data_IF_418162868233
#
_entry.id   IF_418162868233
#
_cell.length_a   1.000
_cell.length_b   1.000
_cell.length_c   1.000
_cell.angle_alpha   90.00
_cell.angle_beta   90.00
_cell.angle_gamma   90.00
#
_symmetry.space_group_name_H-M   'P 1'
#
loop_
_entity.id
_entity.type
_entity.pdbx_description
1 polymer ?
#
# COMPACT_ATOMS: atom_id res chain seq x y z
N UNK A 1 7.89 -43.92 15.15
CA UNK A 1 8.12 -43.01 15.66
C UNK A 1 7.89 -42.40 14.02
N UNK A 2 7.24 -41.67 14.00
CA UNK A 2 6.29 -41.63 12.68
C UNK A 2 7.03 -40.73 11.37
N UNK A 3 7.96 -41.46 10.48
CA UNK A 3 8.62 -40.96 9.04
C UNK A 3 7.77 -40.38 8.43
N UNK A 4 7.99 -38.71 8.64
CA UNK A 4 7.18 -38.19 7.56
C UNK A 4 7.70 -37.72 6.42
N UNK A 5 8.65 -38.32 5.77
CA UNK A 5 9.07 -38.38 4.39
C UNK A 5 10.00 -39.32 4.10
N UNK A 6 10.38 -40.12 2.77
CA UNK A 6 10.83 -40.65 2.29
C UNK A 6 11.57 -40.01 1.00
N UNK A 7 12.84 -40.73 1.15
CA UNK A 7 14.07 -40.08 0.10
C UNK A 7 14.13 -40.03 -1.09
N UNK A 8 14.55 -38.75 -1.68
CA UNK A 8 14.01 -38.31 -2.97
C UNK A 8 14.17 -39.01 -4.11
N UNK A 9 14.99 -40.73 -3.74
CA UNK A 9 15.51 -41.63 -4.79
C UNK A 9 14.15 -42.68 -5.34
N UNK A 10 12.95 -42.34 -4.08
CA UNK A 10 11.48 -43.07 -4.55
C UNK A 10 10.75 -42.13 -4.72
N UNK A 11 10.60 -41.17 -5.46
CA UNK A 11 9.29 -40.52 -5.57
C UNK A 11 8.75 -40.86 -7.22
N UNK A 12 7.41 -41.46 -7.25
CA UNK A 12 6.33 -41.55 -7.99
C UNK A 12 5.82 -40.96 -8.51
N UNK A 13 5.65 -40.41 -10.15
CA UNK A 13 5.22 -39.52 -10.36
C UNK A 13 3.62 -38.92 -10.42
N UNK A 14 3.00 -40.81 -9.71
CA UNK A 14 1.99 -40.56 -9.71
C UNK A 14 1.00 -40.23 -8.69
N UNK A 15 1.70 -40.56 -7.85
CA UNK A 15 1.27 -39.58 -6.13
C UNK A 15 1.06 -38.05 -5.92
N UNK A 16 -0.26 -37.98 -5.51
CA UNK A 16 -0.94 -36.46 -5.06
C UNK A 16 0.29 -36.10 -4.27
N UNK A 17 0.67 -35.11 -4.02
CA UNK A 17 2.32 -34.14 -3.36
C UNK A 17 0.80 -34.59 -2.42
N UNK A 18 1.31 -34.74 -1.25
CA UNK A 18 0.82 -34.57 0.26
C UNK A 18 0.75 -33.05 1.03
N UNK A 19 -0.02 -32.58 0.90
CA UNK A 19 0.00 -30.84 1.68
C UNK A 19 0.72 -30.16 2.43
N UNK A 20 2.21 -29.67 1.84
CA UNK A 20 3.12 -29.52 2.67
C UNK A 20 2.93 -27.92 3.62
N UNK A 21 3.23 -28.40 4.45
CA UNK A 21 2.59 -27.41 5.67
C UNK A 21 3.88 -26.44 6.01
N UNK A 22 4.14 -25.00 5.68
CA UNK A 22 4.94 -24.12 5.61
C UNK A 22 6.37 -23.92 6.44
N UNK A 23 5.38 -24.56 8.30
CA UNK A 23 7.09 -24.94 9.13
C UNK A 23 7.46 -25.63 8.70
N UNK A 24 7.52 -26.77 8.01
CA UNK A 24 8.20 -27.69 8.26
C UNK A 24 9.53 -27.23 7.33
N UNK A 25 9.83 -26.13 6.65
CA UNK A 25 11.50 -25.79 6.01
C UNK A 25 12.20 -25.08 7.31
N UNK A 26 11.70 -24.77 8.21
CA UNK A 26 12.32 -23.75 9.63
C UNK A 26 12.16 -24.94 10.43
N UNK A 27 11.78 -26.34 10.58
CA UNK A 27 11.87 -27.63 11.00
C UNK A 27 13.22 -28.23 10.50
N UNK A 28 13.23 -28.24 9.18
CA UNK A 28 14.18 -28.69 8.15
C UNK A 28 15.74 -28.03 8.45
N UNK A 29 15.78 -26.60 8.16
CA UNK A 29 16.34 -26.05 8.63
C UNK A 29 17.29 -26.23 9.62
N UNK A 30 16.35 -26.40 11.08
CA UNK A 30 16.57 -26.34 12.39
C UNK A 30 17.53 -27.94 12.41
N UNK A 31 16.76 -28.64 11.67
CA UNK A 31 17.13 -30.58 11.68
C UNK A 31 18.53 -30.37 10.98
N UNK A 32 18.73 -30.01 9.95
CA UNK A 32 20.21 -29.44 9.13
C UNK A 32 21.37 -28.77 10.21
N UNK A 33 20.75 -27.76 10.86
CA UNK A 33 21.45 -26.84 11.71
C UNK A 33 22.09 -28.05 12.88
N UNK A 34 20.89 -29.09 13.40
CA UNK A 34 21.66 -29.93 14.64
C UNK A 34 22.23 -31.20 13.96
N UNK A 35 21.91 -31.58 12.74
CA UNK A 35 22.57 -32.40 12.06
C UNK A 35 24.25 -31.81 11.61
N UNK A 36 24.45 -30.67 11.42
CA UNK A 36 25.54 -30.59 11.38
C UNK A 36 26.60 -29.97 12.38
N UNK A 37 26.12 -30.00 13.62
CA UNK A 37 26.59 -30.29 15.14
C UNK A 37 26.54 -28.49 15.15
N UNK A 38 26.30 -27.51 14.38
CA UNK A 38 25.99 -26.00 14.49
C UNK A 38 25.08 -25.29 15.43
N UNK A 39 24.66 -26.29 16.31
CA UNK A 39 23.07 -25.30 17.29
C UNK A 39 23.50 -25.24 18.22
N UNK A 40 23.02 -24.17 19.27
CA UNK A 40 23.45 -23.60 20.34
C UNK A 40 22.15 -24.41 21.23
N UNK A 41 22.31 -24.08 22.30
CA UNK A 41 21.84 -24.69 23.15
C UNK A 41 19.92 -24.35 23.07
N UNK A 42 20.38 -22.95 23.08
CA UNK A 42 19.35 -21.77 23.40
C UNK A 42 18.23 -22.12 21.69
N UNK A 43 19.03 -22.51 20.52
CA UNK A 43 18.71 -23.00 19.08
C UNK A 43 17.58 -24.13 19.52
N UNK A 44 17.96 -25.02 20.44
CA UNK A 44 17.54 -26.48 21.00
C UNK A 44 16.57 -26.07 21.31
N UNK A 45 15.92 -25.50 22.54
CA UNK A 45 15.05 -25.50 23.50
C UNK A 45 13.97 -24.80 22.47
N UNK A 46 14.31 -23.83 22.02
CA UNK A 46 13.37 -22.74 20.64
C UNK A 46 12.78 -23.99 19.66
N UNK A 47 14.06 -25.09 19.24
CA UNK A 47 13.30 -25.48 18.38
C UNK A 47 11.94 -26.80 19.04
N UNK A 48 12.02 -26.88 20.04
CA UNK A 48 11.22 -28.06 21.05
C UNK A 48 10.43 -27.28 21.40
N UNK A 49 10.18 -25.90 21.33
CA UNK A 49 9.12 -25.56 21.68
C UNK A 49 8.01 -25.04 20.22
N UNK A 50 8.84 -24.88 19.55
CA UNK A 50 8.26 -24.61 18.43
C UNK A 50 7.51 -26.02 17.40
N UNK A 51 8.29 -26.72 17.34
CA UNK A 51 8.05 -28.23 17.06
C UNK A 51 6.54 -28.65 17.72
N UNK A 52 6.66 -28.50 19.22
CA UNK A 52 5.39 -29.20 19.98
C UNK A 52 4.45 -28.37 19.52
N UNK A 53 4.35 -26.78 19.59
CA UNK A 53 3.33 -25.98 19.32
C UNK A 53 2.93 -25.81 17.48
N UNK A 54 4.17 -26.86 16.72
CA UNK A 54 3.72 -26.66 15.13
C UNK A 54 2.47 -27.93 15.50
N UNK A 55 3.07 -29.47 15.97
CA UNK A 55 2.25 -30.26 16.02
C UNK A 55 0.97 -30.04 16.81
N UNK A 56 0.92 -29.25 17.83
CA UNK A 56 -0.26 -29.06 18.63
C UNK A 56 -1.47 -27.98 17.65
N UNK A 57 -0.68 -27.73 16.53
CA UNK A 57 -2.01 -26.81 15.13
C UNK A 57 -2.59 -25.25 15.98
N UNK A 58 -1.28 -24.84 17.03
CA UNK A 58 -1.92 -23.48 17.82
C UNK A 58 -0.89 -22.41 17.08
N UNK A 59 0.04 -22.63 16.44
CA UNK A 59 0.88 -21.37 15.51
C UNK A 59 0.55 -21.90 14.24
N UNK A 60 0.64 -20.41 13.44
CA UNK A 60 0.80 -20.64 12.04
C UNK A 60 2.55 -20.91 11.91
N UNK A 61 2.93 -21.71 10.89
CA UNK A 61 3.87 -21.44 10.54
C UNK A 61 4.83 -20.50 10.47
N UNK A 62 4.33 -19.27 9.89
CA UNK A 62 4.58 -17.81 9.82
C UNK A 62 5.22 -17.28 10.97
N UNK A 63 4.52 -17.23 11.92
CA UNK A 63 4.74 -16.20 13.64
C UNK A 63 6.03 -17.30 13.86
N UNK A 64 6.17 -18.95 13.76
CA UNK A 64 7.36 -19.43 13.94
C UNK A 64 8.55 -18.77 12.97
N UNK A 65 8.30 -18.45 11.84
CA UNK A 65 9.37 -17.74 10.51
C UNK A 65 9.80 -16.21 10.92
N UNK A 66 8.68 -15.67 11.68
CA UNK A 66 9.17 -14.56 12.01
C UNK A 66 10.03 -14.33 13.45
N UNK A 67 9.52 -15.71 14.15
CA UNK A 67 10.39 -15.30 15.41
C UNK A 67 12.03 -15.65 15.18
N UNK A 68 11.97 -16.74 13.84
CA UNK A 68 13.13 -16.92 13.77
C UNK A 68 14.52 -15.97 13.08
N UNK A 69 13.66 -15.02 12.23
CA UNK A 69 14.68 -14.36 11.82
C UNK A 69 14.87 -13.45 12.99
N UNK A 70 13.71 -12.77 13.87
CA UNK A 70 14.50 -12.21 14.69
C UNK A 70 15.86 -12.56 15.63
N UNK A 71 15.76 -14.02 15.56
CA UNK A 71 16.82 -14.36 16.53
C UNK A 71 18.09 -14.93 15.92
N UNK A 72 17.89 -15.48 14.71
CA UNK A 72 18.98 -16.31 13.82
C UNK A 72 19.74 -15.14 12.94
N UNK A 73 19.12 -13.84 12.37
CA UNK A 73 19.79 -12.33 11.60
C UNK A 73 20.36 -12.88 10.00
N UNK A 74 20.21 -14.57 9.56
CA UNK A 74 19.82 -14.62 8.36
C UNK A 74 18.15 -14.74 7.58
N UNK A 75 18.55 -13.96 6.60
CA UNK A 75 17.49 -13.11 5.97
C UNK A 75 16.90 -14.43 5.08
N UNK A 76 16.30 -15.79 4.76
CA UNK A 76 15.71 -16.77 4.31
C UNK A 76 14.80 -15.99 3.27
N UNK A 77 14.71 -14.95 2.28
CA UNK A 77 14.78 -14.53 1.71
C UNK A 77 14.05 -14.78 0.21
N UNK A 78 14.94 -16.06 -0.07
CA UNK A 78 13.97 -17.17 -0.72
C UNK A 78 12.95 -18.09 -0.60
N UNK A 79 11.71 -17.38 0.03
CA UNK A 79 10.74 -18.73 0.02
C UNK A 79 10.38 -19.25 -0.82
N UNK A 80 10.84 -20.88 -1.56
CA UNK A 80 10.26 -21.43 -2.50
C UNK A 80 8.99 -21.76 -2.76
N UNK A 81 8.48 -20.92 -1.72
CA UNK A 81 7.17 -21.14 -1.99
C UNK A 81 6.01 -19.86 -2.42
N UNK A 82 6.83 -18.79 -2.38
CA UNK A 82 6.64 -17.43 -3.17
C UNK A 82 5.95 -17.47 -4.50
N UNK A 83 5.17 -16.75 -5.19
CA UNK A 83 4.38 -16.75 -6.23
C UNK A 83 5.50 -16.67 -6.81
N UNK A 84 6.22 -16.07 -6.81
CA UNK A 84 7.34 -15.75 -8.02
C UNK A 84 8.14 -17.14 -8.63
N UNK A 85 8.18 -18.00 -7.61
CA UNK A 85 8.97 -19.54 -8.17
C UNK A 85 7.78 -20.49 -8.41
N UNK A 86 6.89 -20.07 -8.69
CA UNK A 86 5.52 -21.02 -9.02
C UNK A 86 5.32 -20.68 -10.58
N UNK A 87 5.03 -22.03 -10.82
CA UNK A 87 4.37 -22.25 -12.37
C UNK A 87 3.52 -21.23 -12.60
N UNK A 88 3.60 -20.22 -14.47
CA UNK A 88 2.94 -19.26 -14.48
C UNK A 88 1.77 -18.96 -14.18
N UNK A 89 0.96 -20.41 -14.28
CA UNK A 89 -0.50 -20.46 -14.51
C UNK A 89 -0.98 -20.32 -12.64
N UNK A 90 -0.53 -20.52 -11.85
CA UNK A 90 -0.37 -20.50 -10.43
C UNK A 90 0.05 -19.03 -10.25
N UNK A 91 0.81 -18.07 -11.06
CA UNK A 91 1.13 -17.13 -10.99
C UNK A 91 0.25 -16.34 -10.91
N UNK A 92 -0.87 -16.48 -12.31
CA UNK A 92 -1.62 -15.90 -13.07
C UNK A 92 -3.05 -15.90 -12.64
N UNK A 93 -3.17 -17.54 -11.40
CA UNK A 93 -4.35 -17.68 -10.32
C UNK A 93 -4.55 -16.76 -9.04
N UNK A 94 -2.93 -16.50 -8.80
CA UNK A 94 -2.88 -15.69 -7.59
C UNK A 94 -3.13 -14.30 -8.06
N UNK A 95 -2.89 -13.57 -9.19
CA UNK A 95 -2.87 -12.23 -9.43
C UNK A 95 -4.52 -11.74 -10.00
N UNK A 96 -5.21 -12.92 -10.65
CA UNK A 96 -6.45 -13.06 -11.04
C UNK A 96 -7.40 -12.58 -9.85
N UNK A 97 -7.22 -13.92 -8.66
CA UNK A 97 -7.94 -13.52 -7.62
C UNK A 97 -7.75 -12.82 -6.91
N UNK A 98 -6.79 -12.00 -6.22
CA UNK A 98 -6.52 -11.11 -5.37
C UNK A 98 -7.03 -9.58 -6.03
N UNK A 99 -6.67 -9.38 -7.10
CA UNK A 99 -6.60 -8.17 -8.11
C UNK A 99 -8.63 -8.04 -8.06
N UNK A 100 -9.25 -9.12 -8.74
CA UNK A 100 -10.48 -9.39 -9.14
C UNK A 100 -11.08 -9.06 -7.40
N UNK A 101 -10.99 -9.65 -6.02
CA UNK A 101 -11.63 -9.00 -4.91
C UNK A 101 -11.56 -8.02 -4.61
N UNK A 102 -9.98 -7.08 -4.68
CA UNK A 102 -9.68 -5.53 -4.72
C UNK A 102 -11.00 -4.89 -5.80
N UNK A 103 -10.94 -4.92 -7.18
CA UNK A 103 -11.78 -4.46 -7.77
C UNK A 103 -13.13 -4.84 -7.30
N UNK A 104 -13.95 -5.60 -7.20
CA UNK A 104 -15.13 -6.03 -6.45
C UNK A 104 -15.38 -5.02 -5.41
N UNK A 105 -14.70 -5.17 -4.21
CA UNK A 105 -14.57 -4.24 -3.25
C UNK A 105 -14.63 -3.08 -3.60
N UNK A 106 -13.68 -2.02 -4.56
CA UNK A 106 -13.52 -0.68 -5.24
C UNK A 106 -14.98 -0.37 -5.70
N UNK A 107 -15.70 -1.62 -6.59
CA UNK A 107 -17.45 -1.43 -6.77
C UNK A 107 -17.68 -0.95 -5.76
N UNK A 108 -17.99 -1.76 -4.32
CA UNK A 108 -18.63 -1.62 -3.46
C UNK A 108 -18.73 -0.51 -2.83
N UNK A 109 -17.83 0.07 -2.90
CA UNK A 109 -17.33 1.59 -2.06
C UNK A 109 -18.09 1.88 -2.71
N UNK A 110 -17.47 2.51 -4.23
CA UNK A 110 -18.60 3.46 -5.18
C UNK A 110 -19.66 3.28 -4.87
N UNK A 111 -20.72 2.47 -5.04
CA UNK A 111 -21.96 2.19 -4.63
C UNK A 111 -22.70 2.56 -3.39
N UNK A 112 -22.00 2.34 -2.24
CA UNK A 112 -22.05 3.08 -0.74
C UNK A 112 -21.38 4.39 -0.31
N UNK A 113 -20.52 5.37 -1.16
CA UNK A 113 -20.37 6.58 -1.30
C UNK A 113 -21.44 7.36 -1.75
N UNK A 114 -21.80 6.40 -3.35
CA UNK A 114 -22.98 7.12 -4.22
C UNK A 114 -24.29 7.14 -3.22
N UNK A 115 -24.47 5.87 -2.91
CA UNK A 115 -25.65 5.83 -1.70
C UNK A 115 -25.86 6.85 -0.67
N UNK A 116 -24.64 6.93 0.31
CA UNK A 116 -24.45 8.24 1.32
C UNK A 116 -24.75 9.57 0.39
N UNK A 117 -23.70 9.78 -0.60
CA UNK A 117 -23.62 11.39 -1.41
C UNK A 117 -24.94 12.19 -1.91
N UNK A 118 -25.87 10.87 -2.61
CA UNK A 118 -26.83 11.26 -3.09
C UNK A 118 -28.41 11.05 -2.49
N UNK A 119 -28.48 10.31 -1.45
CA UNK A 119 -29.87 10.32 -0.83
C UNK A 119 -29.88 11.43 -0.26
N UNK A 120 -30.87 11.71 0.02
CA UNK A 120 -31.57 13.37 0.50
C UNK A 120 -31.13 13.61 1.78
N UNK A 121 -32.33 12.14 2.31
CA UNK A 121 -32.30 11.83 3.52
C UNK A 121 -31.50 11.66 4.77
N UNK A 122 -30.13 10.79 3.64
CA UNK A 122 -28.55 10.43 4.73
C UNK A 122 -28.12 11.38 4.34
N UNK A 123 -28.24 12.50 3.15
CA UNK A 123 -26.74 13.03 3.05
C UNK A 123 -27.47 14.56 4.34
N UNK A 124 -28.21 15.12 4.39
CA UNK A 124 -28.89 15.93 5.49
C UNK A 124 -28.51 15.78 6.76
N UNK A 125 -28.76 14.15 7.06
CA UNK A 125 -27.82 13.17 8.16
C UNK A 125 -26.74 13.60 8.35
N UNK A 126 -26.28 13.32 7.69
CA UNK A 126 -24.43 12.88 7.51
C UNK A 126 -24.14 14.74 7.68
N UNK A 127 -24.58 15.94 7.11
CA UNK A 127 -24.02 17.17 6.95
C UNK A 127 -24.17 17.98 8.17
N UNK A 128 -25.27 16.89 9.37
CA UNK A 128 -25.60 17.44 10.27
C UNK A 128 -24.51 16.75 11.34
N UNK A 129 -24.16 15.75 11.37
CA UNK A 129 -23.60 14.70 12.32
C UNK A 129 -21.94 15.11 11.96
N UNK A 130 -21.31 15.31 10.36
CA UNK A 130 -20.10 15.15 9.94
C UNK A 130 -19.68 16.93 9.51
N UNK A 131 -19.80 18.38 10.18
CA UNK A 131 -19.68 19.13 10.55
C UNK A 131 -18.66 19.40 11.53
N UNK A 132 -18.57 18.13 12.58
CA UNK A 132 -17.64 18.44 13.72
C UNK A 132 -16.91 17.46 13.29
N UNK A 133 -15.42 17.60 12.95
CA UNK A 133 -14.36 16.72 12.93
C UNK A 133 -13.63 15.77 13.56
N UNK A 134 -14.13 15.89 15.17
CA UNK A 134 -14.62 14.81 15.84
C UNK A 134 -15.04 13.91 15.01
N UNK A 135 -16.19 13.50 14.33
CA UNK A 135 -16.77 12.48 14.31
C UNK A 135 -16.14 11.83 12.67
N UNK A 136 -15.48 12.55 12.28
CA UNK A 136 -15.08 12.01 10.79
C UNK A 136 -13.48 11.36 11.73
N UNK A 137 -13.14 11.77 12.32
CA UNK A 137 -12.08 11.08 12.84
C UNK A 137 -12.33 9.87 13.79
N UNK A 138 -13.58 9.78 13.77
CA UNK A 138 -14.00 8.44 14.91
C UNK A 138 -14.45 7.44 13.89
N UNK A 139 -14.85 7.70 12.50
CA UNK A 139 -15.18 7.27 11.11
C UNK A 139 -13.67 6.58 10.97
N UNK A 140 -12.86 7.46 10.66
CA UNK A 140 -10.98 6.82 10.50
C UNK A 140 -10.69 6.02 11.43
N UNK A 141 -10.93 6.27 12.95
CA UNK A 141 -10.23 5.05 13.81
C UNK A 141 -11.45 4.02 13.31
N UNK A 142 -12.42 3.73 13.59
CA UNK A 142 -13.44 2.78 13.11
C UNK A 142 -12.83 1.97 12.23
N UNK A 143 -12.60 2.69 10.73
CA UNK A 143 -12.19 1.88 9.54
C UNK A 143 -10.53 1.26 9.41
N UNK A 144 -9.79 1.77 10.88
CA UNK A 144 -8.40 1.20 11.10
C UNK A 144 -8.35 0.28 11.81
N UNK A 145 -9.77 -0.12 12.95
CA UNK A 145 -10.16 -1.02 13.76
C UNK A 145 -10.51 -2.46 12.63
N UNK A 146 -11.54 -1.95 11.97
CA UNK A 146 -11.79 -2.92 10.99
C UNK A 146 -10.48 -3.89 10.26
N UNK A 147 -9.87 -3.19 9.39
CA UNK A 147 -8.53 -2.96 9.38
C UNK A 147 -7.81 -4.19 9.87
N UNK A 148 -7.28 -3.78 10.95
CA UNK A 148 -6.87 -4.69 12.03
C UNK A 148 -7.54 -5.96 12.23
N UNK A 149 -8.79 -5.98 12.50
CA UNK A 149 -9.58 -7.18 12.72
C UNK A 149 -9.83 -8.20 11.49
N UNK A 150 -9.92 -7.38 10.35
CA UNK A 150 -9.33 -8.13 9.11
C UNK A 150 -7.85 -8.56 9.10
N UNK A 151 -6.87 -8.60 9.41
CA UNK A 151 -5.54 -8.72 9.70
C UNK A 151 -5.64 -9.65 10.48
N UNK A 152 -5.98 -10.02 11.52
CA UNK A 152 -6.42 -10.93 12.98
C UNK A 152 -7.38 -12.12 12.01
N UNK A 153 -7.86 -11.81 11.30
CA UNK A 153 -9.16 -13.49 10.63
C UNK A 153 -8.96 -13.57 9.06
N UNK A 154 -7.68 -12.69 8.41
CA UNK A 154 -7.36 -13.05 7.05
C UNK A 154 -7.49 -14.82 6.61
N UNK A 155 -6.70 -15.56 6.90
CA UNK A 155 -6.96 -16.82 6.72
C UNK A 155 -7.88 -17.62 7.17
N UNK A 156 -9.00 -17.25 7.71
CA UNK A 156 -9.87 -17.83 8.50
C UNK A 156 -11.13 -17.70 7.50
N UNK A 157 -11.46 -18.11 6.30
CA UNK A 157 -12.46 -18.75 5.65
C UNK A 157 -13.78 -19.09 6.48
N UNK A 158 -15.00 -18.33 6.08
CA UNK A 158 -15.34 -17.58 5.16
C UNK A 158 -15.17 -15.77 6.06
N UNK A 159 -14.82 -16.27 7.32
CA UNK A 159 -14.88 -14.64 8.57
C UNK A 159 -13.98 -13.71 7.36
N UNK A 160 -13.23 -14.19 6.58
CA UNK A 160 -12.06 -13.19 6.45
C UNK A 160 -12.96 -12.24 5.26
N UNK A 161 -13.81 -12.68 4.48
CA UNK A 161 -14.73 -11.80 3.41
C UNK A 161 -15.50 -11.11 4.08
N UNK A 162 -16.28 -11.76 5.29
CA UNK A 162 -17.14 -10.77 6.57
C UNK A 162 -16.68 -9.58 6.78
N UNK A 163 -15.90 -9.96 7.37
CA UNK A 163 -14.98 -8.77 7.88
C UNK A 163 -14.32 -7.65 6.76
N UNK A 164 -14.10 -8.15 5.67
CA UNK A 164 -13.98 -7.29 4.69
C UNK A 164 -14.70 -6.72 4.32
N UNK A 165 -16.42 -7.35 4.22
CA UNK A 165 -17.28 -6.30 3.83
C UNK A 165 -17.63 -5.57 5.16
N UNK A 166 -17.59 -5.26 6.18
CA UNK A 166 -16.87 -4.43 7.59
C UNK A 166 -16.15 -3.52 6.85
N UNK A 167 -14.79 -4.02 6.71
CA UNK A 167 -14.26 -3.14 6.48
C UNK A 167 -14.72 -1.93 5.02
N UNK A 168 -15.46 -2.70 4.07
CA UNK A 168 -15.72 -1.98 2.80
C UNK A 168 -17.12 -0.54 3.63
N UNK A 169 -17.53 -1.14 4.72
CA UNK A 169 -18.63 -0.18 4.79
C UNK A 169 -17.97 0.99 5.92
N UNK A 170 -17.71 0.45 6.70
CA UNK A 170 -16.39 1.32 7.60
C UNK A 170 -15.82 2.33 6.45
N UNK A 171 -15.19 1.86 5.77
CA UNK A 171 -14.17 2.64 4.43
C UNK A 171 -15.12 3.73 4.01
N UNK A 172 -15.84 3.26 3.47
CA UNK A 172 -17.12 4.03 2.40
C UNK A 172 -17.76 5.35 3.44
N UNK A 173 -17.72 4.82 4.82
CA UNK A 173 -18.27 5.97 5.82
C UNK A 173 -17.35 6.56 5.84
N UNK A 174 -16.31 6.54 6.43
CA UNK A 174 -14.85 7.58 6.31
C UNK A 174 -14.82 8.57 5.06
N UNK A 175 -14.56 7.95 4.17
CA UNK A 175 -14.39 8.77 2.71
C UNK A 175 -16.02 9.49 2.49
N UNK A 176 -17.16 9.48 2.65
CA UNK A 176 -18.17 10.12 2.63
C UNK A 176 -18.31 11.35 3.99
N UNK A 177 -18.07 10.66 4.95
CA UNK A 177 -17.54 11.98 6.18
C UNK A 177 -16.91 12.55 5.70
N UNK A 178 -15.07 12.58 5.54
CA UNK A 178 -14.09 13.10 4.91
C UNK A 178 -14.75 14.42 3.56
N UNK A 179 -15.84 13.81 2.46
CA UNK A 179 -16.40 14.03 1.69
C UNK A 179 -17.25 15.51 1.73
N UNK A 180 -17.67 15.15 3.06
CA UNK A 180 -19.13 16.12 3.54
C UNK A 180 -18.40 17.26 4.47
N UNK A 181 -17.37 16.45 4.99
CA UNK A 181 -16.55 17.98 5.95
C UNK A 181 -15.68 18.66 5.28
N UNK A 182 -15.21 18.54 4.12
CA UNK A 182 -14.35 19.39 2.54
C UNK A 182 -15.62 20.03 2.28
N UNK A 183 -16.32 19.41 2.11
CA UNK A 183 -17.68 20.60 0.89
C UNK A 183 -17.41 19.94 -0.35
N UNK A 184 -16.67 18.90 -1.12
CA UNK A 184 -15.95 18.15 -1.73
C UNK A 184 -16.93 16.88 -2.37
N UNK A 185 -16.79 16.37 -3.36
CA UNK A 185 -17.32 15.13 -3.87
C UNK A 185 -15.96 14.67 -4.39
N UNK A 186 -14.86 14.38 -4.16
CA UNK A 186 -13.71 14.27 -4.44
C UNK A 186 -13.70 12.29 -4.50
N UNK A 187 -14.17 11.82 -3.23
CA UNK A 187 -14.41 10.58 -3.32
C UNK A 187 -14.33 9.52 -4.23
N UNK A 188 -16.12 9.84 -4.65
CA UNK A 188 -16.19 9.45 -5.42
C UNK A 188 -15.67 9.44 -7.12
N UNK A 189 -14.75 10.88 -7.60
CA UNK A 189 -13.57 10.70 -8.52
C UNK A 189 -13.26 9.61 -8.50
N UNK A 190 -11.86 9.50 -7.36
CA UNK A 190 -10.75 9.32 -6.81
C UNK A 190 -11.22 7.48 -7.07
N UNK A 191 -12.67 7.10 -6.29
CA UNK A 191 -12.53 5.52 -6.27
C UNK A 191 -13.03 5.33 -7.43
N UNK A 192 -14.11 6.08 -8.26
CA UNK A 192 -14.33 5.62 -9.41
C UNK A 192 -13.12 5.62 -10.35
N UNK A 193 -12.28 6.33 -10.24
CA UNK A 193 -11.09 6.55 -11.49
C UNK A 193 -10.02 4.86 -11.30
N UNK A 194 -10.13 4.82 -9.71
CA UNK A 194 -9.32 3.53 -9.66
C UNK A 194 -10.18 2.22 -9.64
N UNK A 195 -11.44 2.30 -9.29
CA UNK A 195 -11.61 0.98 -9.83
C UNK A 195 -11.57 0.83 -11.30
N UNK A 196 -11.94 2.10 -12.48
CA UNK A 196 -11.11 1.89 -13.88
C UNK A 196 -10.02 1.26 -14.00
N UNK A 197 -8.85 1.86 -13.42
CA UNK A 197 -7.46 1.48 -13.27
C UNK A 197 -7.48 -0.11 -12.79
N UNK A 198 -8.29 -0.90 -11.74
CA UNK A 198 -8.15 -1.86 -11.18
C UNK A 198 -8.46 -3.37 -12.10
N UNK A 199 -9.71 -2.60 -12.69
CA UNK A 199 -10.32 -3.38 -13.21
C UNK A 199 -9.88 -3.63 -14.96
N UNK A 200 -8.82 -2.83 -15.35
CA UNK A 200 -8.26 -3.08 -16.70
C UNK A 200 -7.28 -3.59 -16.29
N UNK A 201 -6.66 -3.60 -15.00
CA UNK A 201 -5.33 -4.02 -14.56
C UNK A 201 -5.52 -5.49 -14.67
N UNK A 202 -6.53 -5.74 -13.70
CA UNK A 202 -7.07 -7.36 -13.48
C UNK A 202 -7.24 -7.96 -14.96
N UNK A 203 -8.00 -7.52 -16.12
CA UNK A 203 -7.72 -7.70 -17.49
C UNK A 203 -6.10 -8.80 -17.83
N UNK A 204 -5.37 -7.38 -18.02
CA UNK A 204 -4.22 -7.25 -18.65
C UNK A 204 -3.23 -8.21 -17.64
N UNK A 205 -2.97 -8.17 -16.27
CA UNK A 205 -2.32 -8.56 -15.77
C UNK A 205 -2.42 -10.22 -15.48
N UNK A 206 -3.92 -10.66 -16.15
CA UNK A 206 -4.32 -12.30 -16.23
C UNK A 206 -3.88 -12.94 -17.57
N UNK A 207 -3.33 -11.65 -18.71
CA UNK A 207 -3.05 -12.17 -19.74
C UNK A 207 -1.45 -12.81 -19.93
N UNK A 208 -1.84 -13.98 -20.80
CA UNK A 208 -0.12 -15.06 -20.84
C UNK A 208 0.15 -14.51 -22.01
N UNK A 209 1.58 -13.64 -22.10
CA UNK A 209 2.54 -13.28 -23.42
C UNK A 209 3.65 -14.33 -23.46
N UNK A 210 3.72 -14.95 -24.68
CA UNK A 210 4.53 -15.33 -24.92
C UNK A 210 5.62 -14.25 -25.90
N UNK A 211 6.96 -13.94 -25.15
CA UNK A 211 7.85 -13.26 -25.73
C UNK A 211 8.43 -13.62 -27.17
N UNK A 212 9.05 -14.80 -27.49
CA UNK A 212 9.32 -15.84 -28.52
C UNK A 212 8.49 -16.31 -28.74
N UNK A 213 8.75 -17.00 -29.90
CA UNK A 213 8.21 -18.13 -30.82
C UNK A 213 8.85 -19.45 -30.35
N UNK A 214 10.24 -19.61 -29.80
CA UNK A 214 11.00 -20.29 -29.35
C UNK A 214 10.20 -20.96 -28.47
N UNK A 215 10.15 -22.39 -28.73
CA UNK A 215 9.37 -22.77 -27.67
C UNK A 215 10.32 -23.14 -26.15
N UNK A 216 11.36 -22.63 -26.25
CA UNK A 216 12.13 -22.60 -24.74
C UNK A 216 11.70 -21.85 -24.13
N UNK A 217 11.35 -20.63 -24.76
CA UNK A 217 11.26 -19.41 -24.03
C UNK A 217 10.22 -19.79 -23.05
N UNK A 218 10.14 -20.05 -21.59
CA UNK A 218 8.98 -19.85 -20.77
C UNK A 218 7.93 -18.83 -21.07
N UNK A 219 6.54 -19.31 -21.15
CA UNK A 219 5.55 -17.85 -21.16
C UNK A 219 6.03 -17.16 -19.67
N UNK A 220 5.56 -16.04 -20.19
CA UNK A 220 5.70 -14.81 -18.47
C UNK A 220 4.54 -14.24 -18.91
N UNK A 221 4.10 -13.56 -17.57
CA UNK A 221 3.34 -12.69 -17.13
C UNK A 221 3.84 -11.24 -17.27
N UNK A 222 3.22 -10.13 -17.63
CA UNK A 222 3.13 -8.73 -18.02
C UNK A 222 3.33 -8.70 -16.66
N UNK A 223 4.56 -7.81 -16.58
CA UNK A 223 4.83 -7.11 -15.26
C UNK A 223 4.05 -6.24 -14.37
N UNK A 224 3.52 -6.12 -13.02
CA UNK A 224 3.01 -4.77 -12.12
C UNK A 224 3.04 -3.91 -12.89
N UNK A 225 4.32 -3.01 -12.95
CA UNK A 225 4.42 -1.42 -13.03
C UNK A 225 4.11 -1.41 -14.94
N UNK A 226 4.45 -2.55 -15.49
CA UNK A 226 4.00 -2.24 -16.96
C UNK A 226 2.01 -2.10 -17.06
N UNK A 227 1.46 -3.10 -16.65
CA UNK A 227 0.13 -3.23 -16.51
C UNK A 227 -0.44 -2.06 -16.26
N UNK A 228 0.00 -1.67 -15.05
CA UNK A 228 -0.91 -0.61 -14.48
C UNK A 228 -0.29 0.69 -14.96
N UNK A 229 0.91 0.91 -15.51
CA UNK A 229 1.31 2.21 -16.53
C UNK A 229 0.03 2.52 -17.59
N UNK A 230 -0.09 1.21 -18.17
CA UNK A 230 -0.97 0.85 -19.50
C UNK A 230 -2.06 1.42 -19.16
N UNK A 231 -2.51 0.59 -18.06
CA UNK A 231 -4.35 1.12 -17.05
C UNK A 231 -4.54 2.38 -16.53
N UNK A 232 -2.96 2.87 -16.25
CA UNK A 232 -3.19 3.97 -16.15
C UNK A 232 -3.89 5.36 -17.05
N UNK A 233 -2.69 5.12 -18.38
CA UNK A 233 -2.64 5.57 -19.43
C UNK A 233 -3.74 5.71 -20.34
N UNK A 234 -4.77 4.41 -20.33
CA UNK A 234 -5.95 4.46 -20.92
C UNK A 234 -6.87 5.38 -19.81
N UNK A 235 -6.95 4.96 -18.23
CA UNK A 235 -7.96 5.81 -17.63
C UNK A 235 -7.17 7.49 -17.80
N UNK A 236 -6.38 7.90 -17.93
CA UNK A 236 -5.88 9.22 -18.10
C UNK A 236 -6.82 9.24 -19.54
N UNK A 237 -6.07 9.11 -20.22
CA UNK A 237 -7.22 9.51 -21.76
C UNK A 237 -8.29 9.44 -21.30
N UNK A 238 -9.44 8.61 -21.01
CA UNK A 238 -10.58 8.50 -20.86
C UNK A 238 -11.48 10.02 -19.93
N UNK A 239 -10.27 10.39 -18.78
CA UNK A 239 -10.44 10.76 -17.87
C UNK A 239 -10.09 12.56 -18.50
N UNK A 240 -9.53 12.55 -19.44
CA UNK A 240 -9.46 13.96 -19.81
C UNK A 240 -9.85 14.22 -21.03
N UNK A 241 -10.74 12.95 -21.64
CA UNK A 241 -11.94 13.31 -22.94
C UNK A 241 -13.14 13.46 -21.90
N UNK A 242 -13.21 13.07 -20.66
CA UNK A 242 -14.54 13.46 -19.87
C UNK A 242 -14.10 15.03 -19.15
N UNK A 243 -13.04 15.37 -18.97
CA UNK A 243 -12.82 16.74 -18.40
C UNK A 243 -12.98 17.83 -19.50
N UNK A 244 -12.58 17.15 -20.81
CA UNK A 244 -12.96 18.20 -21.82
C UNK A 244 -14.07 18.90 -22.14
N UNK A 245 -15.29 17.56 -21.96
CA UNK A 245 -16.58 17.62 -22.54
C UNK A 245 -17.27 17.80 -21.67
N UNK A 246 -16.67 17.48 -20.39
CA UNK A 246 -18.29 17.99 -19.21
C UNK A 246 -17.06 18.53 -17.56
N UNK A 247 -16.22 19.03 -17.19
CA UNK A 247 -15.99 19.41 -16.48
C UNK A 247 -15.23 20.24 -16.38
N UNK A 248 -15.17 21.12 -17.51
CA UNK A 248 -13.95 22.17 -17.68
C UNK A 248 -14.71 23.41 -17.01
N UNK A 249 -15.93 23.33 -16.75
CA UNK A 249 -16.62 24.87 -16.36
C UNK A 249 -16.83 24.25 -14.78
N UNK A 250 -16.14 23.17 -14.01
CA UNK A 250 -16.56 22.66 -12.54
C UNK A 250 -15.37 22.02 -11.71
N UNK A 251 -14.21 22.10 -12.48
CA UNK A 251 -12.84 21.30 -11.85
C UNK A 251 -12.02 22.45 -12.79
N UNK A 252 -11.38 23.08 -11.81
CA UNK A 252 -9.69 23.87 -12.29
C UNK A 252 -9.09 22.80 -12.97
N UNK A 253 -8.59 23.31 -13.62
CA UNK A 253 -7.46 22.30 -14.45
C UNK A 253 -6.36 22.31 -13.75
N UNK A 254 -5.41 23.51 -12.57
CA UNK A 254 -4.81 22.92 -11.56
C UNK A 254 -5.48 21.85 -10.70
N UNK A 255 -6.30 21.43 -10.66
CA UNK A 255 -7.15 20.77 -8.66
C UNK A 255 -6.67 19.27 -10.11
N UNK A 256 -7.59 19.40 -10.81
CA UNK A 256 -7.55 18.18 -11.95
C UNK A 256 -6.42 17.48 -12.27
N UNK A 257 -5.14 18.23 -12.51
CA UNK A 257 -3.86 17.88 -13.02
C UNK A 257 -3.46 17.37 -11.61
N UNK A 258 -3.45 17.98 -10.32
CA UNK A 258 -2.84 17.26 -9.31
C UNK A 258 -3.73 16.24 -8.85
N UNK A 259 -5.00 15.72 -8.76
CA UNK A 259 -4.95 15.05 -8.51
C UNK A 259 -4.76 13.43 -9.31
N UNK A 260 -4.45 13.62 -10.90
CA UNK A 260 -3.90 12.64 -11.93
C UNK A 260 -2.17 12.49 -11.12
N UNK A 261 -1.65 13.61 -10.89
CA UNK A 261 -0.23 13.56 -10.24
C UNK A 261 -0.41 12.21 -9.46
N UNK A 262 -0.85 12.96 -8.34
CA UNK A 262 -0.95 12.20 -6.73
C UNK A 262 -1.73 11.02 -7.12
N UNK A 263 -2.54 10.28 -7.84
CA UNK A 263 -2.72 9.38 -8.39
C UNK A 263 -1.78 8.46 -9.15
N UNK A 264 -0.95 9.28 -9.87
CA UNK A 264 -0.09 8.22 -10.65
C UNK A 264 1.01 8.17 -9.70
N UNK A 265 1.42 8.63 -8.59
CA UNK A 265 2.06 8.09 -7.78
C UNK A 265 1.84 6.93 -6.85
N UNK A 266 0.35 7.31 -6.58
CA UNK A 266 -0.68 5.82 -5.56
C UNK A 266 -0.20 4.92 -6.39
N UNK A 267 -0.50 4.80 -8.07
CA UNK A 267 -0.79 3.75 -8.77
C UNK A 267 0.67 2.80 -9.17
N UNK A 268 1.84 3.73 -8.74
CA UNK A 268 3.66 3.60 -9.30
C UNK A 268 3.73 2.84 -8.21
N UNK A 269 3.37 3.23 -6.78
CA UNK A 269 3.49 2.72 -5.44
C UNK A 269 2.68 1.33 -5.46
N UNK A 270 1.32 1.48 -5.58
CA UNK A 270 0.61 0.31 -5.79
C UNK A 270 1.52 -1.00 -6.50
N UNK A 271 2.03 -0.93 -7.89
CA UNK A 271 3.02 -1.72 -8.66
C UNK A 271 3.60 -2.25 -8.36
N UNK A 272 4.47 -1.12 -7.18
CA UNK A 272 6.15 -1.62 -6.27
C UNK A 272 5.01 -2.92 -5.73
N UNK A 273 4.39 -2.57 -4.79
CA UNK A 273 3.75 -3.19 -3.73
C UNK A 273 3.02 -4.67 -4.24
N UNK A 274 2.75 -4.52 -5.07
CA UNK A 274 1.92 -5.59 -5.90
C UNK A 274 3.57 -6.53 -6.50
N UNK A 275 4.44 -5.58 -6.99
CA UNK A 275 6.10 -7.01 -7.23
C UNK A 275 6.57 -7.42 -6.15
N UNK A 276 6.54 -6.56 -4.87
CA UNK A 276 7.15 -7.07 -3.59
C UNK A 276 6.66 -8.57 -2.90
N UNK A 277 5.03 -8.26 -2.94
CA UNK A 277 4.15 -9.23 -2.45
C UNK A 277 4.52 -10.57 -3.25
N UNK A 278 4.57 -10.25 -5.19
CA UNK A 278 4.99 -11.86 -6.06
C UNK A 278 6.00 -12.12 -5.20
N UNK A 279 6.88 -11.53 -4.79
CA UNK A 279 7.97 -12.18 -4.32
C UNK A 279 8.19 -13.06 -2.56
N UNK A 280 7.10 -12.58 -2.19
CA UNK A 280 6.90 -12.58 -0.50
C UNK A 280 5.32 -13.71 -0.07
N UNK A 281 4.73 -13.54 -0.82
CA UNK A 281 3.53 -14.00 -0.87
C UNK A 281 3.51 -15.56 -0.90
N UNK A 282 2.75 -16.76 -0.95
CA UNK A 282 2.34 -17.84 -1.11
C UNK A 282 0.75 -17.56 -2.29
N UNK A 283 0.57 -18.51 -2.95
CA UNK A 283 -0.46 -18.19 -3.78
C UNK A 283 -1.61 -18.27 -3.20
N UNK A 284 -1.79 -19.07 -2.08
CA UNK A 284 -3.18 -18.96 -1.41
C UNK A 284 -3.75 -17.90 -0.20
N UNK A 285 -2.47 -17.21 -0.11
CA UNK A 285 -2.58 -15.64 0.53
C UNK A 285 -3.06 -14.63 0.51
N UNK A 286 -3.97 -14.42 -0.99
CA UNK A 286 -4.34 -13.17 -1.49
C UNK A 286 -5.08 -12.77 -0.52
N UNK A 287 -5.74 -12.72 0.63
CA UNK A 287 -6.26 -11.90 1.51
C UNK A 287 -5.39 -11.25 2.55
N UNK A 288 -3.87 -11.78 2.79
CA UNK A 288 -2.78 -11.08 2.96
C UNK A 288 -2.37 -9.89 2.71
N UNK A 289 -2.27 -10.48 1.34
CA UNK A 289 -2.59 -9.18 0.15
C UNK A 289 -3.23 -8.27 0.15
N UNK A 290 -4.30 -8.44 0.50
CA UNK A 290 -5.66 -7.55 0.36
C UNK A 290 -5.59 -6.45 1.57
N UNK A 291 -4.85 -7.25 2.54
CA UNK A 291 -4.30 -6.32 4.10
C UNK A 291 -3.16 -4.97 3.97
N UNK A 292 -2.25 -5.99 3.03
CA UNK A 292 -1.38 -5.05 2.60
C UNK A 292 -1.93 -3.60 1.99
N UNK A 293 -2.16 -3.90 1.08
CA UNK A 293 -2.89 -2.87 0.21
C UNK A 293 -3.59 -1.70 0.93
N UNK A 294 -4.69 -2.27 1.89
CA UNK A 294 -4.99 -1.61 2.12
C UNK A 294 -4.51 -0.84 3.56
N UNK A 295 -3.33 -1.52 4.29
CA UNK A 295 -2.68 -1.14 4.92
C UNK A 295 -1.32 -0.03 4.70
N UNK A 296 -1.26 0.12 3.50
CA UNK A 296 -0.84 1.00 2.49
C UNK A 296 -0.94 2.33 1.91
N UNK A 297 -2.51 2.05 1.50
CA UNK A 297 -3.73 2.62 1.76
C UNK A 297 -4.10 3.65 2.87
N UNK A 298 -4.00 3.44 3.85
CA UNK A 298 -4.56 4.06 5.30
C UNK A 298 -2.96 4.63 5.84
N UNK A 299 -1.86 3.89 5.44
CA UNK A 299 -0.20 5.05 5.86
C UNK A 299 -0.51 5.78 4.59
N UNK A 300 -0.53 5.49 3.49
CA UNK A 300 -0.82 7.17 2.43
C UNK A 300 -1.48 8.31 2.98
N UNK A 301 -2.74 7.65 3.51
CA UNK A 301 -3.24 8.89 4.14
C UNK A 301 -3.09 9.10 5.59
N UNK A 302 -2.04 8.98 6.09
CA UNK A 302 -1.74 9.61 7.55
C UNK A 302 -0.66 10.42 6.89
N UNK A 303 0.25 9.70 6.15
CA UNK A 303 1.52 10.37 5.44
C UNK A 303 1.04 11.63 4.78
N UNK A 304 -0.02 11.71 4.13
CA UNK A 304 -0.86 13.28 3.68
C UNK A 304 -1.17 13.95 4.58
N UNK A 305 -1.83 13.51 5.87
CA UNK A 305 -2.53 14.14 7.02
C UNK A 305 -1.11 14.95 7.48
N UNK A 306 -0.24 14.11 7.56
CA UNK A 306 1.14 14.95 8.31
C UNK A 306 1.65 15.66 7.48
N UNK A 307 1.90 15.80 5.94
CA UNK A 307 2.54 16.97 5.28
C UNK A 307 1.15 18.12 5.29
N UNK A 308 0.03 17.64 5.12
CA UNK A 308 -0.72 18.82 5.78
C UNK A 308 -0.65 19.78 6.65
N UNK A 309 -0.66 19.09 7.92
CA UNK A 309 -0.40 19.95 8.97
C UNK A 309 1.05 20.05 9.19
N UNK A 310 2.35 19.75 8.60
CA UNK A 310 3.10 20.29 8.56
C UNK A 310 3.35 21.76 8.11
N UNK A 311 2.50 21.86 6.55
CA UNK A 311 2.63 22.42 5.98
C UNK A 311 1.93 23.61 6.33
N UNK A 312 0.83 23.46 7.41
CA UNK A 312 -0.70 24.34 7.97
C UNK A 312 0.61 24.77 9.36
N UNK A 313 1.69 24.05 10.04
CA UNK A 313 2.41 24.38 10.67
C UNK A 313 3.22 25.63 10.31
N UNK A 314 3.85 25.13 9.05
CA UNK A 314 4.86 26.11 8.42
C UNK A 314 4.42 27.58 8.16
N UNK A 315 3.07 27.86 7.88
CA UNK A 315 2.27 29.24 7.99
C UNK A 315 3.93 30.08 8.06
N UNK A 316 4.67 30.58 7.39
CA UNK A 316 5.71 31.65 7.60
C UNK A 316 6.64 31.88 6.48
N UNK A 317 7.60 30.37 5.87
CA UNK A 317 8.39 30.03 4.81
C UNK A 317 7.93 28.73 3.88
N UNK A 318 7.03 28.70 3.10
CA UNK A 318 6.93 27.89 2.25
C UNK A 318 8.32 27.44 1.08
N UNK A 319 9.27 27.62 1.87
CA UNK A 319 10.52 27.06 1.05
C UNK A 319 11.71 26.97 1.76
N UNK A 320 11.39 25.96 2.71
CA UNK A 320 12.17 25.45 3.35
C UNK A 320 13.13 24.03 2.68
N UNK A 321 13.50 24.23 1.71
CA UNK A 321 14.85 23.96 1.07
C UNK A 321 15.77 24.03 2.20
N UNK A 322 16.21 23.21 2.99
CA UNK A 322 17.18 23.22 4.10
C UNK A 322 17.96 24.06 3.61
N UNK A 323 18.24 24.89 4.15
CA UNK A 323 19.81 26.37 4.27
C UNK A 323 19.95 25.57 5.87
N UNK A 324 20.38 24.71 5.36
CA UNK A 324 21.23 24.48 7.14
C UNK A 324 22.68 25.46 6.72
N UNK A 325 22.17 26.86 7.45
CA UNK A 325 23.47 27.56 7.77
C UNK A 325 24.15 26.86 8.90
N UNK A 326 24.76 26.08 8.55
CA UNK A 326 26.15 25.32 9.68
C UNK A 326 26.89 26.59 9.83
N UNK A 327 26.59 27.28 11.16
CA UNK A 327 27.95 28.41 11.28
C UNK A 327 29.19 27.34 11.79
N UNK A 328 30.07 28.30 10.83
CA UNK A 328 31.39 26.97 11.50
C UNK A 328 31.90 27.45 12.62
N UNK A 329 31.52 26.59 13.33
CA UNK A 329 32.68 26.87 14.48
C UNK A 329 34.07 26.29 14.36
N UNK A 330 34.31 27.40 14.86
CA UNK A 330 36.33 27.60 14.47
C UNK A 330 36.59 28.89 13.32
N UNK A 331 36.21 29.94 14.06
CA UNK A 331 38.08 30.84 13.58
C UNK A 331 37.58 32.29 14.52
N UNK A 332 38.78 32.00 15.82
CA UNK A 332 38.96 32.90 16.61
C UNK A 332 40.05 33.14 15.80
N UNK A 333 40.28 34.93 16.05
CA UNK A 333 41.29 35.34 16.50
C UNK A 333 42.12 36.66 15.46
N UNK A 334 42.19 38.05 16.25
CA UNK A 334 42.50 38.55 15.43
C UNK A 334 41.76 40.20 14.98
N UNK A 335 41.29 41.13 15.57
CA UNK A 335 42.03 42.41 15.92
C UNK A 335 42.35 43.09 14.78
N UNK A 336 42.31 44.72 14.33
CA UNK A 336 42.00 45.47 14.85
C UNK A 336 41.81 46.83 14.11
N UNK A 337 41.00 48.10 14.21
CA UNK A 337 41.26 49.52 14.00
C UNK A 337 40.56 48.89 12.37
N UNK A 338 39.70 50.33 11.99
CA UNK A 338 39.60 51.94 12.14
C UNK A 338 38.65 52.29 11.36
N UNK A 339 38.04 53.76 11.55
CA UNK A 339 37.65 55.01 10.83
C UNK A 339 36.40 54.64 9.90
N UNK A 340 35.60 55.72 9.95
CA UNK A 340 35.25 57.11 9.59
C UNK A 340 35.16 57.67 8.35
N UNK A 341 34.43 57.56 7.69
CA UNK A 341 33.79 58.98 6.67
C UNK A 341 32.47 58.96 6.12
N UNK A 342 32.17 60.45 6.55
CA UNK A 342 30.87 60.89 5.82
C UNK A 342 30.42 60.81 4.19
N UNK A 343 29.40 60.89 3.55
CA UNK A 343 29.50 62.07 2.50
C UNK A 343 28.06 62.29 2.47
N UNK A 344 27.11 62.92 2.13
CA UNK A 344 25.87 63.83 2.30
C UNK A 344 25.41 63.41 0.87
N UNK A 345 24.25 63.39 0.39
CA UNK A 345 23.59 64.69 -0.07
C UNK A 345 22.19 64.38 -0.48
N UNK A 346 21.78 65.32 -0.58
CA UNK A 346 20.02 65.96 -0.64
C UNK A 346 18.67 65.08 -0.69
N UNK A 347 17.78 65.76 0.17
CA UNK A 347 16.63 66.31 -0.08
C UNK A 347 15.94 66.71 -1.86
N UNK A 348 15.14 66.93 -1.61
CA UNK A 348 13.76 67.46 -1.61
C UNK A 348 12.63 67.25 -2.22
N UNK A 349 11.34 66.01 -2.03
CA UNK A 349 10.11 66.77 -1.79
C UNK A 349 9.42 67.66 -2.70
N UNK A 350 8.44 66.98 -4.11
CA UNK A 350 6.84 67.21 -3.73
C UNK A 350 6.26 66.68 -4.84
N UNK A 351 4.83 66.18 -4.65
CA UNK A 351 3.63 66.50 -5.14
C UNK A 351 3.25 65.63 -6.02
N UNK A 352 1.94 65.21 -6.68
CA UNK A 352 1.29 65.50 -6.25
C UNK A 352 0.04 64.70 -7.02
N UNK A 353 -1.66 64.92 -6.93
CA UNK A 353 -2.80 63.80 -7.08
C UNK A 353 -2.89 63.71 -8.76
N UNK A 354 -3.62 63.25 -8.77
CA UNK A 354 -4.98 63.01 -10.13
C UNK A 354 -4.85 63.18 -11.51
N UNK A 355 -5.49 61.79 -12.40
CA UNK A 355 -6.26 62.27 -13.61
C UNK A 355 -5.92 61.70 -15.21
N UNK A 356 -6.23 60.29 -14.96
CA UNK A 356 -7.12 59.90 -15.87
C UNK A 356 -7.96 58.43 -15.79
#
# INVERSE_FOLDING_TARGET
MTRLFQSEDELDPTKRKAHYRRGSILIKHLEEKKASGKATETDMKFFEVVKKRFDANFMESRTIISLSVFQTGSNPMDDPFAVIHMPVEIQQGFRRKLFSIFTLQLLAVIILIAFFSYVPAITDAFEETFFNWHYVFVMFVLMVLALLWLYLVKYRFPLNFMVLGVYTVTQSLFFTAFDCFFETKASIFIFTFLFGIMGITTLLCTTIIRRSFDPNVQPTLISYPVVLLISFFLGFVTSLFIYFFYMMDVVSPLQYSASLAVMLLLIMWFAYDASCMNERLSPDEYMQGMVFFYTDMVLFLLFLSIIFVACFACEGDCACYGTADIIPIGRGGGGDDDGMDDDEVGEVTEGGEQSQ
#
